data_IF_547327044807
#
_entry.id   IF_547327044807
#
_cell.length_a   1.000
_cell.length_b   1.000
_cell.length_c   1.000
_cell.angle_alpha   90.00
_cell.angle_beta   90.00
_cell.angle_gamma   90.00
#
_symmetry.space_group_name_H-M   'P 1'
#
loop_
_entity.id
_entity.type
_entity.pdbx_description
1 polymer ?
#
# COMPACT_ATOMS: atom_id res chain seq x y z
N UNK A 1 8.84 56.88 -52.09
CA UNK A 1 7.77 56.09 -51.37
C UNK A 1 8.04 55.14 -50.79
N UNK A 2 7.82 55.13 -49.67
CA UNK A 2 8.58 53.93 -48.20
C UNK A 2 7.31 52.93 -47.94
N UNK A 3 7.84 51.48 -48.13
CA UNK A 3 7.25 50.71 -47.83
C UNK A 3 7.79 50.07 -46.18
N UNK A 4 6.62 50.62 -45.54
CA UNK A 4 6.42 49.95 -44.05
C UNK A 4 6.39 48.58 -44.18
N UNK A 5 7.66 47.51 -44.15
CA UNK A 5 7.31 46.17 -43.43
C UNK A 5 6.90 45.90 -41.92
N UNK A 6 5.30 45.39 -41.94
CA UNK A 6 5.14 45.37 -40.82
C UNK A 6 5.27 43.83 -40.61
N UNK A 7 6.25 43.74 -38.93
CA UNK A 7 6.70 42.29 -38.97
C UNK A 7 5.72 41.95 -37.31
N UNK A 8 4.28 41.23 -37.95
CA UNK A 8 3.47 40.53 -37.01
C UNK A 8 4.78 39.66 -35.87
N UNK A 9 4.55 39.43 -34.81
CA UNK A 9 5.47 38.74 -33.76
C UNK A 9 4.34 37.84 -33.20
N UNK A 10 4.23 36.67 -33.86
CA UNK A 10 3.70 35.55 -32.96
C UNK A 10 3.86 35.12 -31.85
N UNK A 11 3.44 35.73 -30.82
CA UNK A 11 3.96 34.91 -29.61
C UNK A 11 3.06 33.82 -29.27
N UNK A 12 4.18 32.63 -29.11
CA UNK A 12 3.52 31.26 -29.03
C UNK A 12 2.82 31.51 -27.54
N UNK A 13 2.12 31.64 -26.97
CA UNK A 13 1.71 30.70 -25.64
C UNK A 13 2.17 29.73 -24.96
N UNK A 14 3.14 29.29 -24.65
CA UNK A 14 3.26 28.20 -23.98
C UNK A 14 2.68 27.73 -22.69
N UNK A 15 1.05 27.32 -22.76
CA UNK A 15 0.58 27.17 -21.74
C UNK A 15 1.22 25.99 -20.70
N UNK A 16 1.93 26.05 -19.64
CA UNK A 16 2.36 25.07 -18.90
C UNK A 16 1.40 24.48 -17.60
N UNK A 17 1.19 23.35 -18.45
CA UNK A 17 0.17 22.21 -17.92
C UNK A 17 0.81 22.21 -16.58
N UNK A 18 0.37 22.60 -15.33
CA UNK A 18 0.78 22.51 -13.71
C UNK A 18 -0.15 20.89 -13.63
N UNK A 19 1.61 20.34 -13.47
CA UNK A 19 1.08 19.10 -13.25
C UNK A 19 0.99 19.04 -11.60
N UNK A 20 -0.23 18.81 -11.11
CA UNK A 20 -0.48 18.12 -9.63
C UNK A 20 0.57 17.40 -9.45
N UNK A 21 1.05 17.69 -8.24
CA UNK A 21 2.03 17.01 -7.60
C UNK A 21 1.19 15.47 -7.35
N UNK A 22 1.85 14.23 -7.45
CA UNK A 22 1.36 12.99 -7.41
C UNK A 22 1.74 13.02 -6.09
N UNK A 23 0.91 12.40 -4.95
CA UNK A 23 1.49 12.04 -3.20
C UNK A 23 2.31 11.18 -3.88
N UNK A 24 3.55 11.17 -3.67
CA UNK A 24 4.68 10.22 -3.36
C UNK A 24 4.32 8.72 -2.74
N UNK A 25 3.55 8.03 -2.03
CA UNK A 25 2.99 7.27 -1.46
C UNK A 25 2.34 5.93 -2.84
N UNK A 26 1.82 6.77 -3.79
CA UNK A 26 0.97 6.64 -5.26
C UNK A 26 2.39 6.37 -6.20
N UNK A 27 3.34 6.10 -5.47
CA UNK A 27 4.62 5.74 -6.88
C UNK A 27 5.21 4.50 -6.33
N UNK A 28 5.72 3.25 -7.82
CA UNK A 28 6.45 2.32 -7.13
C UNK A 28 7.27 2.77 -6.30
N UNK A 29 8.53 1.70 -5.88
CA UNK A 29 9.61 1.78 -5.18
C UNK A 29 10.18 1.72 -6.13
N UNK A 30 11.42 2.31 -5.67
CA UNK A 30 12.58 2.62 -6.28
C UNK A 30 13.08 1.43 -6.67
N UNK A 31 13.50 1.55 -8.51
CA UNK A 31 13.34 0.54 -9.52
C UNK A 31 12.35 -0.59 -9.84
N UNK A 32 11.40 -0.19 -9.70
CA UNK A 32 9.98 -1.00 -9.95
C UNK A 32 9.33 0.22 -10.51
N UNK A 33 8.86 -0.02 -12.20
CA UNK A 33 8.05 0.41 -13.02
C UNK A 33 6.52 0.72 -12.35
N UNK A 34 5.91 -0.70 -12.36
CA UNK A 34 4.60 -0.61 -11.62
C UNK A 34 4.42 -1.23 -10.57
N UNK A 35 3.86 -0.88 -9.44
CA UNK A 35 3.56 -1.93 -8.37
C UNK A 35 2.10 -2.18 -7.96
N UNK A 36 1.95 -2.71 -7.15
CA UNK A 36 0.79 -2.75 -6.12
C UNK A 36 0.78 -1.69 -4.99
N UNK A 37 0.01 -1.19 -4.71
CA UNK A 37 -0.26 -0.51 -3.15
C UNK A 37 -1.45 -0.86 -2.52
N UNK A 38 -1.35 -1.35 -1.57
CA UNK A 38 -2.45 -1.47 -0.77
C UNK A 38 -3.03 -0.52 0.67
N UNK A 39 -3.51 -0.29 1.02
CA UNK A 39 -4.10 0.21 2.62
C UNK A 39 -4.58 -0.42 3.00
N UNK A 40 -4.51 -1.83 4.20
CA UNK A 40 -5.07 -3.05 5.01
C UNK A 40 -5.00 -2.64 6.10
N UNK A 41 -6.02 -3.99 6.99
CA UNK A 41 -6.71 -3.70 8.55
C UNK A 41 -6.59 -5.11 8.57
N UNK A 42 -5.60 -5.67 9.15
CA UNK A 42 -5.78 -7.24 9.78
C UNK A 42 -6.97 -7.91 10.31
N UNK A 43 -7.76 -6.79 10.80
CA UNK A 43 -9.23 -7.28 11.65
C UNK A 43 -10.05 -7.16 10.27
N UNK A 44 -10.03 -6.33 8.77
CA UNK A 44 -10.86 -6.27 8.00
C UNK A 44 -11.01 -7.75 7.23
N UNK A 45 -12.32 -8.28 7.32
CA UNK A 45 -12.61 -9.51 6.64
C UNK A 45 -12.41 -9.07 4.88
N UNK A 46 -13.13 -7.88 4.66
CA UNK A 46 -12.46 -7.88 3.10
C UNK A 46 -11.09 -7.78 2.74
N UNK A 47 -10.04 -7.16 3.52
CA UNK A 47 -8.93 -7.49 3.29
C UNK A 47 -8.68 -8.71 3.18
N UNK A 48 -8.71 -9.53 4.47
CA UNK A 48 -8.69 -11.24 4.12
C UNK A 48 -8.78 -11.83 2.89
N UNK A 49 -9.99 -11.54 2.34
CA UNK A 49 -10.93 -11.59 0.70
C UNK A 49 -10.06 -11.21 -0.36
N UNK A 50 -8.99 -9.86 -0.03
CA UNK A 50 -7.85 -9.43 -1.09
C UNK A 50 -7.05 -9.81 -0.73
N UNK A 51 -6.74 -10.39 0.24
CA UNK A 51 -4.57 -10.67 0.29
C UNK A 51 -4.27 -11.80 -0.56
N UNK A 52 -5.08 -13.13 -0.77
CA UNK A 52 -4.40 -13.87 -1.73
C UNK A 52 -4.36 -13.57 -3.24
N UNK A 53 -5.53 -12.60 -3.55
CA UNK A 53 -5.46 -12.11 -5.02
C UNK A 53 -3.97 -11.18 -5.08
N UNK A 54 -3.98 -9.98 -4.11
CA UNK A 54 -3.04 -9.37 -4.66
C UNK A 54 -1.52 -9.99 -4.39
N UNK A 55 -1.43 -11.36 -3.89
CA UNK A 55 0.07 -12.12 -3.80
C UNK A 55 -0.12 -12.88 -5.39
N UNK A 56 -1.17 -13.45 -5.78
CA UNK A 56 -1.29 -13.75 -6.89
C UNK A 56 -1.03 -12.70 -7.87
N UNK A 57 -1.14 -11.76 -8.00
CA UNK A 57 -0.91 -10.82 -8.93
C UNK A 57 0.51 -10.30 -8.67
N UNK A 58 1.23 -9.71 -7.44
CA UNK A 58 2.35 -9.59 -7.49
C UNK A 58 3.32 -10.64 -7.82
N UNK A 59 2.45 -12.18 -7.83
CA UNK A 59 4.03 -12.90 -7.77
C UNK A 59 3.87 -12.88 -9.55
N UNK A 60 2.48 -13.05 -10.47
CA UNK A 60 2.39 -13.07 -11.55
C UNK A 60 3.05 -12.35 -12.55
N UNK A 61 2.81 -11.08 -11.98
CA UNK A 61 3.45 -9.97 -12.91
C UNK A 61 5.04 -9.62 -12.36
N UNK A 62 5.44 -10.40 -11.29
CA UNK A 62 6.63 -9.71 -10.59
C UNK A 62 7.28 -8.60 -10.52
N UNK A 63 5.96 -7.90 -9.50
CA UNK A 63 6.14 -6.59 -9.04
C UNK A 63 6.04 -6.50 -7.52
N UNK A 64 5.93 -5.13 -6.92
CA UNK A 64 5.91 -5.05 -5.82
C UNK A 64 4.80 -5.05 -5.23
N UNK A 65 4.65 -5.86 -4.10
CA UNK A 65 3.09 -5.26 -3.04
C UNK A 65 3.44 -4.57 -2.04
N UNK A 66 2.91 -3.23 -1.92
CA UNK A 66 3.64 -2.17 -1.17
C UNK A 66 2.52 -2.11 -0.29
N UNK A 67 2.62 -2.65 1.16
CA UNK A 67 1.55 -2.66 1.92
C UNK A 67 1.72 -1.75 3.45
N UNK A 68 0.87 -0.62 3.39
CA UNK A 68 0.48 0.21 4.31
C UNK A 68 -0.68 -0.23 5.58
N UNK A 69 -0.11 0.19 6.73
CA UNK A 69 -1.12 -0.78 7.57
C UNK A 69 -2.17 0.47 7.97
N UNK A 70 -3.53 0.44 8.27
CA UNK A 70 -4.02 1.59 7.72
C UNK A 70 -6.05 0.72 9.20
N UNK A 71 -4.98 0.27 10.70
CA UNK A 71 -6.21 -0.29 11.27
C UNK A 71 -7.48 0.84 11.51
N UNK A 72 -8.86 0.43 11.40
CA UNK A 72 -9.58 1.09 11.55
C UNK A 72 -10.06 1.31 13.06
N UNK A 73 -10.34 2.62 13.65
CA UNK A 73 -10.54 2.56 15.23
C UNK A 73 -11.82 2.03 15.53
N UNK A 74 -12.45 0.85 14.83
CA UNK A 74 -13.42 0.53 15.74
C UNK A 74 -13.14 -1.11 15.63
N UNK A 75 -11.70 -1.50 15.02
CA UNK A 75 -11.67 -2.67 15.10
C UNK A 75 -10.22 -3.06 16.18
N UNK A 76 -10.11 -4.37 17.04
CA UNK A 76 -10.01 -3.90 17.92
C UNK A 76 -8.79 -4.15 18.80
N UNK A 77 -8.37 -4.96 17.54
CA UNK A 77 -6.73 -5.86 17.73
C UNK A 77 -5.97 -5.40 16.49
N UNK A 78 -6.71 -4.76 15.49
CA UNK A 78 -6.05 -4.48 14.35
C UNK A 78 -4.73 -3.60 14.29
N UNK A 79 -4.78 -2.57 15.20
CA UNK A 79 -3.49 -1.67 15.29
C UNK A 79 -2.01 -2.18 16.20
N UNK A 80 -2.43 -3.47 17.30
CA UNK A 80 -1.43 -3.91 18.03
C UNK A 80 -0.76 -5.46 17.12
N UNK A 81 -1.63 -6.02 16.41
CA UNK A 81 -0.95 -7.12 14.94
C UNK A 81 -0.70 -5.83 13.70
N UNK A 82 -0.88 -5.19 13.44
CA UNK A 82 -0.37 -4.12 13.11
C UNK A 82 1.38 -3.84 13.49
N UNK A 83 1.80 -3.31 14.73
CA UNK A 83 2.54 -3.08 15.54
C UNK A 83 3.44 -4.71 15.39
N UNK A 84 2.72 -5.32 15.71
CA UNK A 84 4.02 -6.84 15.77
C UNK A 84 3.97 -7.12 13.92
N UNK A 85 3.54 -6.96 13.19
CA UNK A 85 3.81 -7.26 11.64
C UNK A 85 5.20 -6.19 11.38
N UNK A 86 5.04 -5.08 11.95
CA UNK A 86 6.23 -3.90 11.96
C UNK A 86 7.40 -4.50 12.78
N UNK A 87 7.16 -5.35 13.26
CA UNK A 87 8.10 -6.46 14.41
C UNK A 87 8.75 -7.75 13.69
N UNK A 88 7.98 -7.99 13.04
CA UNK A 88 8.46 -8.95 12.07
C UNK A 88 8.89 -8.78 10.73
N UNK A 89 8.59 -7.47 9.96
CA UNK A 89 9.47 -6.65 8.96
C UNK A 89 10.39 -6.40 8.87
N UNK A 90 10.49 -5.85 10.47
CA UNK A 90 12.29 -5.41 10.54
C UNK A 90 12.99 -6.26 10.77
N UNK A 91 12.79 -7.61 10.71
CA UNK A 91 13.26 -9.15 10.71
C UNK A 91 13.51 -9.35 9.03
N UNK A 92 12.77 -9.39 8.47
CA UNK A 92 12.93 -9.40 7.00
C UNK A 92 11.26 -9.05 6.40
N UNK A 93 11.71 -8.66 5.48
CA UNK A 93 10.01 -7.99 4.77
C UNK A 93 9.11 -9.55 4.48
N UNK A 94 9.90 -10.79 3.68
CA UNK A 94 9.33 -11.82 3.62
C UNK A 94 8.26 -11.98 5.18
N UNK A 95 9.36 -12.31 6.05
CA UNK A 95 8.70 -12.55 7.59
C UNK A 95 7.55 -12.05 8.18
N UNK A 96 7.36 -10.84 7.63
CA UNK A 96 6.45 -10.20 7.87
C UNK A 96 5.23 -9.66 6.80
N UNK A 97 5.31 -10.17 5.51
CA UNK A 97 4.41 -10.67 4.76
C UNK A 97 3.40 -11.82 5.09
N UNK A 98 4.29 -12.90 5.64
CA UNK A 98 3.74 -14.15 6.09
C UNK A 98 3.29 -13.97 7.45
N UNK A 99 3.62 -12.83 8.11
CA UNK A 99 2.77 -13.02 9.53
C UNK A 99 1.30 -11.90 9.20
N UNK A 100 1.22 -11.38 8.21
CA UNK A 100 0.23 -10.73 7.74
C UNK A 100 -1.22 -11.84 7.07
N UNK A 101 -0.73 -12.34 6.06
CA UNK A 101 -1.38 -13.90 5.73
C UNK A 101 -1.73 -14.85 6.77
N UNK A 102 -0.80 -14.91 7.53
CA UNK A 102 -1.16 -15.95 8.69
C UNK A 102 -2.46 -15.49 9.57
N UNK A 103 -2.46 -13.99 10.02
CA UNK A 103 -3.25 -13.16 10.44
C UNK A 103 -4.45 -13.19 9.97
N UNK A 104 -4.38 -12.99 8.62
CA UNK A 104 -5.73 -13.27 7.70
C UNK A 104 -6.08 -14.86 7.73
N UNK A 105 -5.30 -15.67 7.86
CA UNK A 105 -5.92 -17.14 7.78
C UNK A 105 -6.32 -17.57 9.00
N UNK A 106 -6.06 -17.11 10.02
CA UNK A 106 -7.02 -17.21 11.29
C UNK A 106 -7.63 -16.13 11.68
N UNK A 107 -7.80 -15.09 10.93
CA UNK A 107 -8.80 -14.16 11.35
C UNK A 107 -9.87 -14.28 12.24
N UNK A 108 -11.19 -15.32 11.67
CA UNK A 108 -12.13 -15.86 12.28
C UNK A 108 -12.11 -16.06 13.52
N UNK A 109 -10.76 -16.56 14.32
CA UNK A 109 -10.86 -17.32 15.63
C UNK A 109 -9.81 -16.10 16.29
N UNK A 110 -9.58 -15.05 15.42
CA UNK A 110 -8.73 -14.16 16.70
C UNK A 110 -9.54 -13.12 17.08
N UNK A 111 -9.54 -12.93 18.44
CA UNK A 111 -9.65 -12.00 19.32
C UNK A 111 -9.21 -11.23 20.06
N UNK A 112 -9.29 -9.90 20.74
CA UNK A 112 -8.45 -9.05 21.44
C UNK A 112 -7.84 -9.96 22.30
N UNK A 113 -7.77 -10.78 23.28
CA UNK A 113 -7.79 -11.28 24.00
C UNK A 113 -6.72 -12.60 23.92
N UNK A 114 -6.58 -13.18 22.48
CA UNK A 114 -5.71 -14.16 22.20
C UNK A 114 -5.32 -13.76 20.93
N UNK A 115 -5.21 -12.66 20.47
CA UNK A 115 -4.21 -12.31 18.90
C UNK A 115 -3.02 -12.29 19.53
N UNK A 116 -2.51 -11.99 20.67
CA UNK A 116 -1.18 -12.44 21.03
C UNK A 116 -0.69 -13.93 21.42
N UNK A 117 -1.78 -15.02 21.49
CA UNK A 117 -1.29 -16.39 21.49
C UNK A 117 -1.10 -16.29 19.94
N UNK A 118 -1.71 -16.27 18.85
CA UNK A 118 -1.91 -16.30 17.62
C UNK A 118 -0.58 -15.52 17.05
N UNK A 119 0.22 -14.71 17.52
CA UNK A 119 1.45 -13.74 16.93
C UNK A 119 2.40 -15.01 17.84
N UNK A 120 2.65 -15.39 18.93
CA UNK A 120 3.56 -15.87 19.70
C UNK A 120 3.94 -17.49 19.04
N UNK A 121 2.45 -18.42 18.51
CA UNK A 121 2.82 -19.61 17.78
C UNK A 121 3.31 -19.35 16.24
N UNK A 122 2.70 -17.75 15.48
CA UNK A 122 3.48 -17.78 14.22
C UNK A 122 4.90 -17.58 14.60
N UNK A 123 5.47 -17.01 15.52
CA UNK A 123 7.06 -16.91 15.69
C UNK A 123 7.62 -17.90 16.08
N UNK A 124 6.66 -18.67 17.07
CA UNK A 124 7.76 -20.87 16.93
C UNK A 124 7.42 -20.99 15.53
N UNK A 125 6.53 -21.19 15.32
CA UNK A 125 6.54 -21.99 13.87
C UNK A 125 7.46 -21.71 12.65
N UNK A 126 7.91 -19.83 12.69
CA UNK A 126 9.11 -19.69 12.26
C UNK A 126 10.38 -19.58 12.83
N UNK A 127 10.53 -20.37 13.95
CA UNK A 127 11.78 -20.32 14.72
C UNK A 127 12.61 -18.99 14.92
N UNK A 128 11.53 -18.30 15.34
CA UNK A 128 11.73 -16.41 15.96
C UNK A 128 11.14 -16.63 17.10
N UNK A 129 10.84 -15.13 17.58
CA UNK A 129 11.14 -15.19 18.95
C UNK A 129 9.79 -13.39 19.22
N UNK A 130 9.16 -13.74 19.59
CA UNK A 130 8.13 -12.57 19.80
C UNK A 130 8.86 -11.74 21.38
N UNK A 131 8.98 -10.77 21.59
CA UNK A 131 9.75 -10.36 23.10
C UNK A 131 7.94 -9.72 23.63
N UNK A 132 8.18 -10.15 25.18
CA UNK A 132 7.00 -9.80 25.79
C UNK A 132 6.59 -8.57 25.73
N UNK A 133 7.82 -7.12 25.37
CA UNK A 133 7.33 -6.02 25.17
C UNK A 133 7.59 -5.80 23.69
N UNK A 134 6.92 -5.25 22.68
CA UNK A 134 7.45 -5.77 21.59
C UNK A 134 7.97 -4.33 20.58
N UNK A 135 7.51 -3.35 21.46
CA UNK A 135 8.06 -2.04 21.14
C UNK A 135 7.69 -1.09 22.10
N UNK A 136 9.25 -1.02 22.92
CA UNK A 136 9.54 -0.81 24.00
C UNK A 136 9.67 0.83 23.93
N UNK A 137 10.13 1.84 22.76
CA UNK A 137 10.26 2.58 22.35
C UNK A 137 8.96 3.22 21.70
N UNK A 138 8.15 2.52 21.14
CA UNK A 138 6.51 3.54 20.78
C UNK A 138 6.98 3.66 18.84
N UNK A 139 8.36 3.49 18.13
CA UNK A 139 8.80 3.00 17.04
C UNK A 139 7.96 2.47 16.25
N UNK A 140 7.52 1.09 16.46
CA UNK A 140 6.51 0.24 15.30
C UNK A 140 4.96 0.89 15.37
N UNK A 141 4.62 1.69 16.57
CA UNK A 141 3.76 1.72 17.06
C UNK A 141 3.14 3.26 15.80
N UNK A 142 4.68 4.28 15.80
CA UNK A 142 4.58 5.63 15.13
C UNK A 142 4.38 5.34 13.47
N UNK A 143 5.12 4.32 13.13
CA UNK A 143 4.82 3.80 11.67
C UNK A 143 3.54 2.88 11.16
N UNK A 144 2.94 2.46 11.98
CA UNK A 144 1.83 2.35 12.00
C UNK A 144 0.72 3.66 11.59
N UNK A 145 1.07 4.43 12.67
CA UNK A 145 0.17 5.50 12.56
C UNK A 145 0.60 6.29 11.36
N UNK A 146 1.88 6.59 11.51
CA UNK A 146 2.23 7.09 9.99
C UNK A 146 1.74 6.46 8.18
N UNK A 147 0.99 5.39 8.57
CA UNK A 147 0.47 5.20 7.66
C UNK A 147 -0.84 5.32 7.54
N UNK A 148 -1.55 5.36 8.77
CA UNK A 148 -2.97 6.14 8.82
C UNK A 148 -3.25 6.88 8.23
N UNK A 149 -2.38 8.14 9.22
CA UNK A 149 -2.35 9.68 8.94
C UNK A 149 -2.23 9.78 7.40
N UNK A 150 -1.05 8.97 6.58
CA UNK A 150 -0.97 8.95 4.98
C UNK A 150 -1.93 8.53 4.29
N UNK A 151 -3.11 7.61 4.80
CA UNK A 151 -4.14 7.18 4.15
C UNK A 151 -5.19 8.74 4.52
N UNK A 152 -5.46 8.75 5.59
CA UNK A 152 -6.27 9.94 5.86
C UNK A 152 -5.66 10.98 5.01
N UNK A 153 -4.63 11.44 4.60
CA UNK A 153 -3.88 12.15 3.67
C UNK A 153 -4.76 12.46 2.13
N UNK A 154 -4.60 11.04 1.51
CA UNK A 154 -5.36 10.90 0.35
C UNK A 154 -7.17 10.55 0.59
N UNK A 155 -7.98 11.05 1.79
CA UNK A 155 -8.83 10.49 1.93
C UNK A 155 -9.81 9.28 1.79
N UNK A 156 -8.68 8.42 2.30
CA UNK A 156 -9.43 6.96 2.43
C UNK A 156 -10.34 7.12 3.30
N UNK A 157 -11.62 6.42 3.13
CA UNK A 157 -12.35 6.16 3.79
C UNK A 157 -12.79 4.48 3.92
N UNK A 158 -12.24 3.59 3.40
CA UNK A 158 -12.08 1.80 3.94
C UNK A 158 -11.27 1.42 3.41
N UNK A 159 -11.23 -0.11 3.70
CA UNK A 159 -10.91 -0.65 3.62
C UNK A 159 -10.98 -2.50 3.34
N UNK A 160 -10.53 -2.72 2.40
CA UNK A 160 -8.82 -2.85 1.63
C UNK A 160 -9.14 -1.18 0.78
N UNK A 161 -8.16 -0.23 0.03
CA UNK A 161 -7.96 0.22 -0.40
C UNK A 161 -6.82 -0.11 -1.39
N UNK A 162 -6.45 0.03 -2.36
CA UNK A 162 -6.14 -0.82 -3.85
C UNK A 162 -5.69 0.04 -4.72
N UNK A 163 -4.35 0.39 -5.18
CA UNK A 163 -4.40 1.23 -6.18
C UNK A 163 -2.86 0.25 -7.07
N UNK A 164 -3.11 0.16 -8.42
CA UNK A 164 -1.96 0.24 -9.08
C UNK A 164 -1.26 0.85 -9.58
N UNK A 165 -0.38 1.05 -9.19
CA UNK A 165 0.78 3.04 -9.65
C UNK A 165 1.96 2.76 -10.77
N UNK A 166 1.96 3.44 -11.38
CA UNK A 166 3.28 3.67 -12.26
C UNK A 166 4.06 4.77 -11.97
N UNK A 167 5.45 4.56 -12.32
CA UNK A 167 6.80 5.82 -12.75
C UNK A 167 6.36 6.16 -13.96
N UNK A 168 5.56 5.93 -15.11
CA UNK A 168 5.86 6.14 -16.08
C UNK A 168 5.26 7.68 -16.22
N UNK A 169 5.69 8.64 -17.29
CA UNK A 169 5.76 9.79 -17.53
C UNK A 169 4.24 10.25 -18.16
N UNK A 170 4.10 9.74 -19.09
CA UNK A 170 2.77 9.72 -19.70
C UNK A 170 1.31 8.33 -19.05
N UNK A 171 0.52 8.94 -19.00
CA UNK A 171 -0.57 8.33 -18.71
C UNK A 171 -1.39 8.79 -17.04
N UNK A 172 -1.84 7.95 -16.52
CA UNK A 172 -2.44 8.01 -15.19
C UNK A 172 -1.28 7.57 -14.37
N UNK A 173 -0.72 7.88 -13.40
CA UNK A 173 0.17 7.65 -12.08
C UNK A 173 -0.40 6.88 -11.49
N UNK A 174 -1.32 6.41 -11.30
CA UNK A 174 -2.37 5.47 -10.33
C UNK A 174 -3.81 5.83 -10.51
N UNK A 175 -3.66 3.98 -10.49
CA UNK A 175 -5.67 3.90 -10.52
C UNK A 175 -6.09 2.82 -9.35
N UNK A 176 -7.24 3.39 -8.76
CA UNK A 176 -7.69 2.45 -7.66
C UNK A 176 -8.42 1.31 -8.33
N UNK A 177 -8.34 0.24 -7.73
CA UNK A 177 -9.04 -0.83 -7.98
C UNK A 177 -10.24 -1.10 -7.21
N UNK A 178 -11.34 -0.29 -7.79
CA UNK A 178 -12.69 -0.15 -7.33
C UNK A 178 -13.37 -1.46 -7.02
N UNK A 179 -12.41 -2.23 -8.64
CA UNK A 179 -13.45 -3.88 -8.90
C UNK A 179 -12.30 -4.83 -9.09
N UNK A 180 -11.68 -5.53 -8.17
CA UNK A 180 -11.07 -6.56 -7.87
C UNK A 180 -10.81 -7.82 -9.15
N UNK A 181 -11.81 -7.89 -9.40
CA UNK A 181 -11.69 -8.91 -10.86
C UNK A 181 -11.09 -8.29 -11.80
N UNK A 182 -11.14 -6.70 -12.03
CA UNK A 182 -10.48 -6.22 -13.32
C UNK A 182 -9.17 -6.42 -12.94
N UNK A 183 -8.00 -6.35 -11.61
CA UNK A 183 -7.28 -6.37 -10.79
C UNK A 183 -5.70 -6.44 -11.81
N UNK A 184 -6.24 -7.80 -12.15
CA UNK A 184 -4.53 -7.98 -13.58
C UNK A 184 -4.84 -7.21 -15.41
N UNK A 185 -6.16 -7.13 -15.62
CA UNK A 185 -6.76 -6.11 -16.33
C UNK A 185 -5.92 -4.26 -16.05
N UNK A 186 -5.76 -4.03 -14.85
CA UNK A 186 -5.24 -2.78 -14.25
C UNK A 186 -3.62 -2.73 -14.63
N UNK A 187 -3.45 -4.29 -14.23
CA UNK A 187 -1.36 -4.15 -14.16
C UNK A 187 -1.47 -4.29 -15.97
N UNK A 188 -1.91 -5.21 -16.87
CA UNK A 188 -1.49 -4.76 -18.02
C UNK A 188 -1.37 -3.77 -18.43
N UNK A 189 -2.74 -2.71 -18.44
CA UNK A 189 -2.69 -1.76 -19.24
C UNK A 189 -1.53 -1.02 -18.59
N UNK A 190 -1.48 -0.83 -17.07
CA UNK A 190 -0.39 0.13 -16.63
C UNK A 190 1.29 -0.18 -17.16
N UNK A 191 1.53 -1.72 -17.36
CA UNK A 191 2.62 -2.09 -18.11
C UNK A 191 2.83 -2.08 -19.39
N UNK A 192 1.75 -1.66 -19.79
CA UNK A 192 1.78 -1.75 -21.49
C UNK A 192 2.25 0.27 -21.95
N UNK A 193 1.38 0.53 -21.27
CA UNK A 193 1.80 2.18 -21.45
C UNK A 193 3.16 2.81 -21.04
#
# INVERSE_FOLDING_TARGET
MKKILLFVVLACACVAVAQVPVNPVLRPPRGAQVAIVVFEDLECPDCRRAAPLLDEAAKTYRIPLVTHDFPLPFHKWSFDAAVIARYFDAQSKQLGHEYRNYMFEHQPEITPENMRAFSEKFAADHKTSLPFVVDPQGKLAAEVTADRDLGKSIHLEHTPTIYVVSNRTQGKPFVEVVDRTQLFQLIDAMKAE
#
